data_IF_505233835475
#
_entry.id   IF_505233835475
#
_cell.length_a   1.000
_cell.length_b   1.000
_cell.length_c   1.000
_cell.angle_alpha   90.00
_cell.angle_beta   90.00
_cell.angle_gamma   90.00
#
_symmetry.space_group_name_H-M   'P 1'
#
loop_
_entity.id
_entity.type
_entity.pdbx_description
1 polymer ?
#
# COMPACT_ATOMS: atom_id res chain seq x y z
N UNK A 1 7.91 15.97 9.99
CA UNK A 1 8.45 14.83 9.31
C UNK A 1 6.98 14.20 8.42
N UNK A 2 6.20 14.47 7.90
CA UNK A 2 5.04 14.15 7.29
C UNK A 2 5.47 15.04 5.74
N UNK A 3 5.82 15.85 5.84
CA UNK A 3 6.15 16.87 4.60
C UNK A 3 7.08 16.42 4.02
N UNK A 4 7.93 15.74 3.94
CA UNK A 4 9.48 15.26 3.77
C UNK A 4 9.23 14.25 2.25
N UNK A 5 7.77 13.49 2.80
CA UNK A 5 7.60 12.62 1.41
C UNK A 5 6.48 12.81 0.68
N UNK A 6 5.69 12.03 -0.51
CA UNK A 6 4.64 12.47 -0.49
C UNK A 6 3.60 11.17 0.25
N UNK A 7 2.61 11.62 1.17
CA UNK A 7 1.54 10.97 1.41
C UNK A 7 0.05 10.59 1.20
N UNK A 8 -0.71 10.29 1.37
CA UNK A 8 -1.92 10.25 1.41
C UNK A 8 -2.73 10.61 3.11
N UNK A 9 -3.53 11.43 2.90
CA UNK A 9 -3.84 11.83 4.21
C UNK A 9 -5.34 11.46 4.90
N UNK A 10 -6.21 11.39 3.29
CA UNK A 10 -7.55 10.53 3.45
C UNK A 10 -7.98 9.75 2.42
N UNK A 11 -8.75 8.53 2.43
CA UNK A 11 -9.25 7.90 1.28
C UNK A 11 -10.38 7.58 1.76
N UNK A 12 -11.53 8.23 0.28
CA UNK A 12 -13.09 7.57 0.41
C UNK A 12 -12.77 6.87 -0.44
N UNK A 13 -13.43 5.69 -0.14
CA UNK A 13 -14.24 4.67 -1.16
C UNK A 13 -16.13 4.88 -1.40
N UNK A 14 -16.23 4.82 -2.40
CA UNK A 14 -17.74 4.48 -2.90
C UNK A 14 -18.02 3.33 -3.71
N UNK A 15 -18.78 2.18 -3.65
CA UNK A 15 -19.07 1.08 -3.72
C UNK A 15 -18.45 -0.08 -4.35
N UNK A 16 -17.19 0.18 -3.64
CA UNK A 16 -16.05 -0.63 -4.47
C UNK A 16 -15.84 -2.23 -3.37
N UNK A 17 -16.03 -3.22 -4.36
CA UNK A 17 -16.13 -4.84 -3.96
C UNK A 17 -16.88 -4.57 -2.50
N UNK A 18 -16.08 -4.87 -1.23
CA UNK A 18 -17.15 -5.35 -0.29
C UNK A 18 -17.83 -3.82 0.46
N UNK A 19 -16.81 -2.38 0.07
CA UNK A 19 -17.26 -1.04 0.40
C UNK A 19 -18.23 -0.41 0.15
N UNK A 20 -19.17 -0.41 1.24
CA UNK A 20 -20.50 0.79 0.43
C UNK A 20 -19.80 1.96 0.39
N UNK A 21 -19.28 2.34 1.71
CA UNK A 21 -18.38 3.47 1.57
C UNK A 21 -17.62 3.76 2.73
N UNK A 22 -16.59 4.31 2.77
CA UNK A 22 -15.38 4.46 4.11
C UNK A 22 -14.62 5.67 3.42
N UNK A 23 -14.23 6.54 4.57
CA UNK A 23 -13.61 7.71 4.70
C UNK A 23 -12.76 7.38 5.81
N UNK A 24 -11.57 7.23 5.58
CA UNK A 24 -10.72 6.86 6.38
C UNK A 24 -9.75 7.97 6.17
N UNK A 25 -9.31 8.43 7.29
CA UNK A 25 -7.62 9.70 7.53
C UNK A 25 -6.46 8.65 7.77
N UNK A 26 -5.34 9.34 7.42
CA UNK A 26 -4.33 8.03 7.51
C UNK A 26 -3.25 9.28 8.18
N UNK A 27 -2.30 8.42 8.32
CA UNK A 27 -0.98 8.82 9.30
C UNK A 27 0.22 8.61 8.53
N UNK A 28 1.46 8.76 8.94
CA UNK A 28 2.76 7.83 8.10
C UNK A 28 2.58 6.83 8.65
N UNK A 29 2.39 5.64 9.54
CA UNK A 29 2.10 4.71 9.95
C UNK A 29 0.67 4.23 10.08
N UNK A 30 0.32 3.45 9.24
CA UNK A 30 -1.39 2.70 9.77
C UNK A 30 -1.64 1.15 9.92
N UNK A 31 -2.34 0.74 10.50
CA UNK A 31 -2.37 -0.28 10.64
C UNK A 31 -4.42 -0.61 10.41
N UNK A 32 -4.55 -0.88 9.32
CA UNK A 32 -5.79 -1.76 9.18
C UNK A 32 -6.47 -2.96 10.04
N UNK A 33 -6.85 -2.78 10.62
CA UNK A 33 -6.79 -4.03 12.12
C UNK A 33 -8.26 -5.04 12.10
N UNK A 34 -8.57 -6.23 12.09
CA UNK A 34 -9.83 -6.78 11.67
C UNK A 34 -9.61 -8.58 11.31
N UNK A 35 -10.60 -8.85 11.56
CA UNK A 35 -10.53 -10.32 10.91
C UNK A 35 -11.04 -10.61 9.67
N UNK A 36 -10.17 -11.86 9.04
CA UNK A 36 -10.71 -12.20 7.58
C UNK A 36 -11.70 -12.06 7.19
N UNK A 37 -11.45 -11.69 5.86
CA UNK A 37 -12.65 -11.27 4.83
C UNK A 37 -13.49 -9.80 5.60
N UNK A 38 -12.33 -8.85 6.49
CA UNK A 38 -13.41 -7.80 7.08
C UNK A 38 -13.54 -6.45 5.99
N UNK A 39 -12.83 -6.76 4.76
CA UNK A 39 -12.48 -5.97 4.08
C UNK A 39 -11.36 -4.87 3.77
N UNK A 40 -10.00 -5.17 4.74
CA UNK A 40 -9.07 -4.91 4.63
C UNK A 40 -7.95 -5.03 3.41
N UNK A 41 -7.71 -5.76 2.45
CA UNK A 41 -7.61 -5.93 1.04
C UNK A 41 -8.16 -5.41 -0.08
N UNK A 42 -9.54 -5.10 0.19
CA UNK A 42 -10.07 -4.51 -0.71
C UNK A 42 -9.67 -3.02 -0.45
N UNK A 43 -9.69 -2.34 0.86
CA UNK A 43 -9.01 -0.74 0.63
C UNK A 43 -7.65 -1.15 0.17
N UNK A 44 -6.80 -1.76 0.22
CA UNK A 44 -5.49 -1.49 -0.30
C UNK A 44 -5.71 -1.88 -1.60
N UNK A 45 -6.74 -2.94 -2.21
CA UNK A 45 -7.05 -3.09 -3.69
C UNK A 45 -7.49 -1.68 -4.65
N UNK A 46 -8.29 -0.82 -3.52
CA UNK A 46 -8.41 0.21 -4.04
C UNK A 46 -7.30 1.65 -4.57
N UNK A 47 -6.35 1.54 -3.32
CA UNK A 47 -5.01 1.91 -3.73
C UNK A 47 -4.13 1.71 -4.98
N UNK A 48 -3.97 -0.20 -4.97
CA UNK A 48 -3.29 -0.61 -5.88
C UNK A 48 -4.13 -0.29 -7.61
N UNK A 49 -5.61 -0.16 -7.10
CA UNK A 49 -6.09 0.31 -9.33
C UNK A 49 -5.78 1.58 -9.17
N UNK A 50 -5.76 2.65 -8.45
CA UNK A 50 -5.52 3.89 -8.81
C UNK A 50 -4.07 4.09 -9.24
N UNK A 51 -3.16 3.27 -8.70
CA UNK A 51 -1.27 3.12 -9.22
C UNK A 51 -1.39 2.13 -10.54
N UNK A 52 -1.78 1.10 -10.48
CA UNK A 52 -2.14 0.29 -11.32
C UNK A 52 -2.28 1.01 -13.26
N UNK A 53 -3.67 2.00 -12.61
CA UNK A 53 -4.49 2.48 -13.86
C UNK A 53 -3.45 3.56 -14.41
N UNK A 54 -1.92 4.44 -13.37
CA UNK A 54 -1.66 5.33 -13.87
C UNK A 54 -0.30 4.76 -14.46
N UNK A 55 -0.06 3.57 -14.17
CA UNK A 55 1.30 3.21 -14.60
C UNK A 55 1.34 2.45 -15.78
N UNK A 56 -0.06 1.71 -16.04
CA UNK A 56 -0.51 1.11 -17.22
C UNK A 56 -1.29 1.70 -18.09
N UNK A 57 -2.87 1.47 -17.58
CA UNK A 57 -3.95 1.26 -18.06
C UNK A 57 -4.81 1.37 -17.21
N UNK A 58 -6.26 1.85 -17.14
CA UNK A 58 -7.22 1.61 -16.16
C UNK A 58 -7.96 0.51 -16.94
N UNK A 59 -7.91 0.36 -17.96
CA UNK A 59 -8.33 -1.04 -18.90
C UNK A 59 -7.86 -2.53 -18.08
N UNK A 60 -6.22 -2.57 -17.94
CA UNK A 60 -5.43 -3.61 -17.65
C UNK A 60 -5.94 -3.62 -16.25
N UNK A 61 -5.97 -2.67 -15.50
CA UNK A 61 -6.13 -2.60 -14.11
C UNK A 61 -7.30 -3.13 -13.78
N UNK A 62 -8.50 -3.18 -14.50
CA UNK A 62 -9.92 -3.18 -13.98
C UNK A 62 -9.41 -4.79 -14.64
N UNK A 63 -9.17 -5.31 -15.67
CA UNK A 63 -8.74 -6.64 -16.59
C UNK A 63 -8.37 -7.69 -15.67
N UNK A 64 -7.02 -7.13 -14.92
CA UNK A 64 -6.81 -7.62 -13.69
C UNK A 64 -7.47 -7.95 -12.42
N UNK A 65 -8.56 -7.61 -12.21
CA UNK A 65 -9.49 -7.53 -11.30
C UNK A 65 -10.97 -8.35 -11.99
N UNK A 66 -10.47 -9.39 -12.88
CA UNK A 66 -12.24 -9.95 -13.61
C UNK A 66 -13.10 -8.64 -13.74
N UNK A 67 -12.38 -7.80 -14.76
CA UNK A 67 -13.47 -6.43 -15.44
C UNK A 67 -13.64 -5.89 -14.26
N UNK A 68 -14.58 -4.64 -14.82
CA UNK A 68 -15.30 -3.77 -14.02
C UNK A 68 -16.37 -4.32 -12.90
N UNK A 69 -17.45 -5.30 -13.51
CA UNK A 69 -18.19 -5.85 -12.27
C UNK A 69 -17.70 -6.20 -11.60
N UNK A 70 -16.49 -6.94 -11.13
CA UNK A 70 -15.95 -7.37 -10.08
C UNK A 70 -15.18 -6.16 -8.83
N UNK A 71 -14.91 -5.59 -9.50
CA UNK A 71 -14.64 -4.39 -8.77
C UNK A 71 -15.70 -3.24 -8.04
N UNK A 72 -16.79 -3.31 -8.48
CA UNK A 72 -17.58 -2.90 -8.39
C UNK A 72 -19.09 -3.49 -7.47
N UNK A 73 -19.13 -2.68 -6.31
CA UNK A 73 -19.82 -3.74 -5.07
C UNK A 73 -21.08 -4.69 -5.23
N UNK A 74 -20.91 -5.61 -5.14
CA UNK A 74 -21.89 -6.70 -5.42
C UNK A 74 -22.94 -6.20 -4.24
N UNK A 75 -23.89 -5.77 -4.73
CA UNK A 75 -25.46 -5.52 -3.35
C UNK A 75 -26.86 -5.63 -4.41
N UNK A 76 -27.79 -5.57 -3.84
CA UNK A 76 -29.41 -5.80 -3.87
C UNK A 76 -29.49 -4.54 -4.79
N UNK A 77 -29.20 -3.48 -4.80
CA UNK A 77 -29.20 -2.30 -5.00
C UNK A 77 -27.96 -1.79 -6.44
N UNK A 78 -27.69 -3.08 -7.15
CA UNK A 78 -26.92 -2.86 -8.07
C UNK A 78 -26.12 -1.85 -8.38
N UNK A 79 -25.65 -0.85 -7.54
CA UNK A 79 -24.71 -0.02 -8.11
C UNK A 79 -24.34 0.16 -9.34
N UNK A 80 -24.41 0.90 -10.42
CA UNK A 80 -23.76 1.17 -11.62
C UNK A 80 -22.26 1.68 -11.48
N UNK A 81 -21.63 2.28 -11.01
CA UNK A 81 -20.44 2.89 -10.77
C UNK A 81 -20.06 2.85 -9.17
N UNK A 82 -18.37 2.61 -9.43
CA UNK A 82 -17.77 2.83 -7.54
C UNK A 82 -16.50 4.15 -7.98
N UNK A 83 -15.84 4.55 -7.08
CA UNK A 83 -15.29 6.14 -6.67
C UNK A 83 -14.57 6.02 -5.69
N UNK A 84 -13.30 6.51 -6.26
CA UNK A 84 -12.01 6.17 -5.29
C UNK A 84 -11.47 7.98 -5.07
N UNK A 85 -11.53 8.32 -3.99
CA UNK A 85 -11.41 10.10 -3.98
C UNK A 85 -9.92 9.77 -2.66
N UNK A 86 -8.65 10.43 -2.81
CA UNK A 86 -7.82 10.50 -2.37
C UNK A 86 -7.34 12.30 -2.12
N UNK A 87 -7.21 12.33 -0.67
CA UNK A 87 -6.50 13.56 -0.28
C UNK A 87 -5.26 13.42 -0.01
N UNK A 88 -4.38 14.37 -0.49
CA UNK A 88 -2.78 13.89 0.15
C UNK A 88 -1.62 14.89 0.12
N UNK A 89 -0.80 14.90 0.32
CA UNK A 89 0.54 16.07 0.23
C UNK A 89 1.73 15.52 0.21
N UNK A 90 2.51 16.24 -0.19
CA UNK A 90 3.89 16.15 -0.72
C UNK A 90 5.04 17.40 -0.36
N UNK A 91 6.52 17.56 -0.36
CA UNK A 91 6.68 18.58 -0.42
C UNK A 91 6.77 19.68 -0.67
N UNK A 92 5.91 20.55 -0.37
CA UNK A 92 5.78 21.77 -0.74
C UNK A 92 4.16 22.00 -1.16
N UNK A 93 3.49 20.82 -1.07
CA UNK A 93 2.31 20.21 -2.11
C UNK A 93 1.30 20.09 -1.25
N UNK A 94 0.05 20.42 -1.39
CA UNK A 94 -1.26 19.08 -0.93
C UNK A 94 -2.31 19.30 -1.88
N UNK A 95 -3.35 18.26 -2.14
CA UNK A 95 -4.16 18.24 -3.16
C UNK A 95 -5.30 17.31 -2.61
N UNK A 96 -6.11 17.15 -4.28
CA UNK A 96 -7.01 15.84 -3.88
C UNK A 96 -6.95 15.45 -5.57
N UNK A 97 -7.28 14.00 -5.36
CA UNK A 97 -7.84 13.40 -6.68
C UNK A 97 -8.40 12.26 -6.51
N UNK A 98 -9.62 12.33 -7.67
CA UNK A 98 -10.71 11.79 -7.59
C UNK A 98 -10.86 10.67 -8.42
N UNK A 99 -11.76 9.57 -9.04
CA UNK A 99 -12.26 8.84 -10.43
C UNK A 99 -13.59 8.32 -9.40
N UNK A 100 -14.23 8.55 -10.35
CA UNK A 100 -15.69 7.44 -10.36
C UNK A 100 -16.07 6.54 -11.87
N UNK A 101 -15.84 5.72 -11.86
CA UNK A 101 -16.11 4.77 -13.14
C UNK A 101 -17.30 3.95 -13.03
N UNK A 102 -17.85 4.09 -14.18
CA UNK A 102 -19.33 2.94 -14.53
C UNK A 102 -18.59 1.73 -15.43
N UNK A 103 -19.81 0.91 -14.93
CA UNK A 103 -19.77 -0.24 -16.22
C UNK A 103 -20.63 0.04 -17.46
N UNK A 104 -20.02 -0.42 -18.65
CA UNK A 104 -20.66 -0.26 -19.99
C UNK A 104 -21.45 -1.42 -20.34
N UNK A 105 -22.23 -1.61 -21.44
CA UNK A 105 -22.25 -2.57 -22.17
C UNK A 105 -21.26 -3.50 -22.35
N UNK A 106 -21.42 -4.89 -22.54
CA UNK A 106 -20.62 -6.15 -22.52
C UNK A 106 -19.28 -5.98 -22.10
N UNK A 107 -19.28 -6.05 -20.74
CA UNK A 107 -18.43 -5.93 -19.84
C UNK A 107 -17.50 -4.76 -19.60
N UNK A 108 -17.76 -3.52 -20.55
CA UNK A 108 -16.89 -2.44 -20.79
C UNK A 108 -17.03 -1.58 -19.75
N UNK A 109 -15.88 -0.61 -19.82
CA UNK A 109 -16.41 0.23 -18.55
C UNK A 109 -16.06 2.16 -19.10
N UNK A 110 -16.41 3.29 -18.69
CA UNK A 110 -16.11 4.30 -18.30
C UNK A 110 -16.18 5.42 -17.56
N UNK A 111 -14.88 6.18 -17.72
CA UNK A 111 -14.96 7.57 -16.82
C UNK A 111 -15.60 8.05 -16.46
N UNK A 112 -16.65 8.06 -15.30
CA UNK A 112 -17.43 9.44 -15.44
C UNK A 112 -17.45 9.84 -15.08
N UNK A 113 -16.29 10.58 -13.85
CA UNK A 113 -15.68 11.63 -13.52
C UNK A 113 -14.66 11.66 -13.08
N UNK A 114 -13.39 12.58 -13.43
CA UNK A 114 -12.06 12.26 -12.89
C UNK A 114 -11.46 13.61 -12.45
N UNK A 115 -11.35 13.99 -11.33
CA UNK A 115 -10.88 15.35 -10.90
C UNK A 115 -9.31 15.60 -10.19
N UNK A 116 -8.76 16.48 -10.54
CA UNK A 116 -7.63 16.70 -9.39
C UNK A 116 -7.28 18.32 -9.11
N UNK A 117 -6.83 18.44 -8.03
CA UNK A 117 -6.34 19.94 -7.68
C UNK A 117 -5.33 19.86 -6.95
N UNK A 118 -4.29 20.56 -6.90
CA UNK A 118 -3.18 20.09 -6.31
C UNK A 118 -2.61 21.86 -6.35
N UNK A 119 -2.15 21.86 -5.31
CA UNK A 119 -1.97 23.78 -4.59
C UNK A 119 -0.63 23.51 -4.02
N UNK A 120 0.58 24.46 -4.39
CA UNK A 120 2.01 24.70 -3.93
C UNK A 120 1.92 26.13 -2.95
N UNK A 121 1.89 25.65 -2.00
CA UNK A 121 2.10 26.67 -0.90
C UNK A 121 0.62 27.27 -0.57
N UNK A 122 1.05 29.01 -0.65
CA UNK A 122 -0.24 29.85 -0.80
C UNK A 122 -0.45 30.18 -1.89
N UNK A 123 -0.14 29.48 -3.35
CA UNK A 123 -0.42 29.78 -4.66
C UNK A 123 -1.76 29.92 -5.51
N UNK A 124 -2.44 29.80 -6.22
CA UNK A 124 -3.32 29.16 -7.22
C UNK A 124 -3.00 28.08 -7.35
N UNK A 125 -4.54 26.99 -7.33
CA UNK A 125 -4.46 25.73 -6.81
C UNK A 125 -4.22 25.40 -8.60
N UNK A 126 -3.73 24.20 -9.06
CA UNK A 126 -3.51 23.66 -10.22
C UNK A 126 -4.27 22.48 -10.04
N UNK A 127 -5.77 22.67 -11.19
CA UNK A 127 -6.45 21.50 -11.35
C UNK A 127 -7.66 21.48 -12.81
N UNK A 128 -7.99 20.17 -12.80
CA UNK A 128 -8.67 19.69 -13.86
C UNK A 128 -9.67 19.07 -13.71
N UNK A 129 -10.86 18.86 -14.63
CA UNK A 129 -12.27 18.15 -13.95
C UNK A 129 -12.20 17.90 -15.72
N UNK A 130 -12.87 16.10 -15.82
CA UNK A 130 -13.06 15.58 -16.44
C UNK A 130 -14.47 14.80 -16.50
N UNK A 131 -15.55 15.48 -17.20
CA UNK A 131 -16.74 14.32 -17.13
C UNK A 131 -17.85 13.81 -18.52
N UNK A 132 -17.44 12.03 -18.19
CA UNK A 132 -17.87 11.82 -19.43
C UNK A 132 -17.14 11.47 -20.30
N UNK A 133 -15.94 12.27 -20.01
CA UNK A 133 -14.90 12.31 -21.33
C UNK A 133 -14.32 13.55 -21.91
N UNK A 134 -14.90 14.31 -21.20
CA UNK A 134 -14.94 15.89 -21.43
C UNK A 134 -14.54 16.36 -20.84
N UNK A 135 -13.11 17.31 -20.60
CA UNK A 135 -12.74 18.17 -19.96
C UNK A 135 -13.39 19.66 -19.93
N UNK A 136 -13.92 19.45 -18.58
CA UNK A 136 -14.85 20.60 -18.01
C UNK A 136 -14.21 21.78 -17.55
N UNK A 137 -13.66 21.77 -17.03
CA UNK A 137 -12.56 22.34 -15.94
C UNK A 137 -11.43 22.41 -16.60
N UNK A 138 -10.04 23.09 -16.06
CA UNK A 138 -8.58 23.29 -16.54
C UNK A 138 -8.03 24.15 -16.17
N UNK A 139 -7.24 24.44 -15.25
CA UNK A 139 -5.95 25.98 -15.13
C UNK A 139 -4.82 25.86 -16.04
N UNK A 140 -4.35 24.58 -16.34
CA UNK A 140 -2.83 24.94 -16.71
C UNK A 140 -3.28 24.42 -18.45
N UNK A 141 -2.40 24.95 -18.95
CA UNK A 141 -2.37 25.01 -20.71
C UNK A 141 -1.24 23.87 -21.30
N UNK A 142 -1.80 23.41 -22.29
CA UNK A 142 -1.16 22.21 -22.84
C UNK A 142 -1.42 20.91 -22.40
N UNK A 143 -2.73 20.93 -21.82
CA UNK A 143 -3.70 19.75 -21.33
C UNK A 143 -4.13 18.83 -22.38
N UNK A 144 -3.54 17.34 -22.17
CA UNK A 144 -4.40 16.25 -23.60
C UNK A 144 -5.27 16.06 -23.49
N UNK A 145 -5.89 15.90 -24.74
CA UNK A 145 -7.28 15.42 -24.93
C UNK A 145 -7.87 14.46 -23.96
N UNK A 146 -9.19 14.33 -23.25
CA UNK A 146 -9.64 13.25 -22.56
C UNK A 146 -10.46 12.99 -23.22
N UNK A 147 -10.29 10.89 -22.58
CA UNK A 147 -10.76 9.86 -23.06
C UNK A 147 -11.49 9.35 -21.93
N UNK A 148 -12.42 8.96 -22.67
CA UNK A 148 -13.84 8.06 -21.46
C UNK A 148 -13.17 6.42 -21.21
N UNK A 149 -12.16 6.32 -21.60
CA UNK A 149 -11.61 5.03 -21.21
C UNK A 149 -10.23 5.41 -20.71
N UNK A 150 -9.69 6.22 -20.42
CA UNK A 150 -8.22 6.47 -20.10
C UNK A 150 -8.19 7.48 -19.17
N UNK A 151 -7.55 7.54 -17.82
CA UNK A 151 -7.15 8.72 -16.83
C UNK A 151 -6.34 9.57 -17.45
N UNK A 152 -6.95 10.79 -17.12
CA UNK A 152 -6.36 12.02 -17.11
C UNK A 152 -5.16 12.51 -16.92
N UNK A 153 -5.12 11.97 -15.84
CA UNK A 153 -3.54 12.49 -14.90
C UNK A 153 -2.79 11.34 -15.61
N UNK A 154 -3.22 10.32 -16.01
CA UNK A 154 -1.76 9.83 -16.70
C UNK A 154 -1.06 10.08 -17.59
N UNK A 155 -1.87 11.06 -18.10
CA UNK A 155 -1.34 11.57 -19.34
C UNK A 155 -0.95 13.36 -19.23
N UNK A 156 -2.13 13.76 -17.96
CA UNK A 156 -1.36 15.05 -17.40
C UNK A 156 0.27 15.00 -16.37
N UNK A 157 0.09 13.75 -16.27
CA UNK A 157 1.55 13.81 -15.54
C UNK A 157 3.04 14.64 -16.25
N UNK A 158 2.68 14.75 -17.49
CA UNK A 158 3.80 15.62 -17.73
C UNK A 158 3.86 17.10 -18.24
N UNK A 159 2.70 17.07 -17.39
CA UNK A 159 2.84 18.50 -17.20
C UNK A 159 2.80 18.70 -15.89
N UNK A 160 3.93 20.08 -15.55
CA UNK A 160 4.69 20.40 -14.39
C UNK A 160 3.66 20.34 -13.24
N UNK A 161 2.64 20.58 -13.24
CA UNK A 161 1.93 20.66 -11.91
C UNK A 161 1.45 19.68 -11.50
N UNK A 162 0.57 18.73 -12.54
CA UNK A 162 0.54 17.36 -12.18
C UNK A 162 1.60 16.35 -12.02
N UNK A 163 2.94 16.73 -12.79
CA UNK A 163 3.90 15.36 -12.55
C UNK A 163 4.06 14.97 -10.82
N UNK A 164 4.36 15.75 -9.65
CA UNK A 164 4.54 15.28 -8.60
C UNK A 164 3.09 14.27 -7.73
N UNK A 165 1.86 14.47 -8.30
CA UNK A 165 0.87 13.97 -7.78
C UNK A 165 1.29 12.71 -8.63
N UNK A 166 1.12 12.92 -10.12
CA UNK A 166 1.19 11.41 -11.14
C UNK A 166 2.56 10.46 -10.30
N UNK A 167 3.34 11.17 -10.17
CA UNK A 167 4.66 10.20 -9.42
C UNK A 167 4.29 9.34 -7.89
N UNK A 168 3.90 10.41 -6.83
CA UNK A 168 3.19 10.19 -5.77
C UNK A 168 2.31 9.21 -6.04
N UNK A 169 0.88 9.16 -6.58
CA UNK A 169 -0.21 7.89 -6.98
C UNK A 169 0.44 7.17 -7.41
N UNK A 170 0.97 7.09 -9.11
CA UNK A 170 1.79 6.03 -9.38
C UNK A 170 2.90 4.97 -8.82
N UNK A 171 3.52 5.79 -7.91
CA UNK A 171 4.44 5.14 -6.93
C UNK A 171 3.71 4.07 -6.06
N UNK A 172 2.69 4.30 -5.46
CA UNK A 172 2.18 3.71 -4.20
C UNK A 172 2.37 2.16 -4.51
N UNK A 173 2.85 1.47 -3.60
CA UNK A 173 3.48 -0.58 -3.95
C UNK A 173 2.83 -0.86 -3.05
N UNK A 174 1.54 -1.62 -3.57
CA UNK A 174 1.27 -2.57 -2.82
C UNK A 174 1.56 -4.11 -2.45
N UNK A 175 1.97 -4.45 -1.83
CA UNK A 175 2.77 -5.88 -1.71
C UNK A 175 1.98 -6.56 -0.73
N UNK A 176 1.94 -7.91 -1.47
CA UNK A 176 1.54 -9.14 -0.68
C UNK A 176 2.73 -10.45 -1.61
N UNK A 177 3.03 -10.65 -0.67
CA UNK A 177 4.58 -11.69 -1.26
C UNK A 177 4.16 -12.75 -1.24
N UNK A 178 4.80 -13.52 -2.26
CA UNK A 178 4.72 -14.54 -2.36
C UNK A 178 5.78 -15.49 -2.46
N UNK A 179 6.57 -16.14 -1.27
CA UNK A 179 7.55 -16.59 -0.73
C UNK A 179 7.98 -17.86 -1.85
N UNK A 180 6.76 -18.67 -2.76
CA UNK A 180 6.96 -19.41 -4.01
C UNK A 180 7.37 -18.50 -4.95
N UNK A 181 6.87 -17.26 -5.22
CA UNK A 181 7.44 -17.14 -6.32
C UNK A 181 8.76 -15.75 -6.15
N UNK A 182 9.07 -15.36 -5.16
CA UNK A 182 10.22 -15.22 -4.69
C UNK A 182 11.51 -16.25 -5.02
N UNK A 183 11.51 -17.70 -4.63
CA UNK A 183 11.97 -18.75 -4.40
C UNK A 183 12.27 -19.39 -6.10
N UNK A 184 11.87 -18.88 -6.87
CA UNK A 184 11.80 -19.25 -8.24
C UNK A 184 13.25 -18.61 -8.69
N UNK A 185 14.09 -18.82 -9.65
CA UNK A 185 15.14 -18.02 -10.46
C UNK A 185 14.28 -17.74 -11.35
N UNK A 186 14.45 -16.02 -11.45
CA UNK A 186 14.05 -15.06 -12.58
C UNK A 186 14.45 -14.77 -13.60
N UNK A 187 14.30 -14.22 -14.68
CA UNK A 187 14.53 -13.83 -15.90
C UNK A 187 15.62 -12.47 -14.78
N UNK A 188 16.74 -11.62 -15.48
CA UNK A 188 17.44 -10.95 -15.48
C UNK A 188 16.29 -9.46 -15.13
N UNK A 189 16.09 -9.10 -14.60
CA UNK A 189 14.84 -7.58 -14.12
C UNK A 189 16.21 -6.57 -13.67
N UNK A 190 15.19 -5.04 -14.13
CA UNK A 190 16.31 -4.10 -13.93
C UNK A 190 16.18 -3.60 -12.14
N UNK A 191 15.03 -4.08 -11.15
CA UNK A 191 15.42 -3.93 -10.11
C UNK A 191 14.27 -2.90 -9.70
N UNK A 192 14.00 -1.56 -10.42
CA UNK A 192 13.34 -0.71 -10.35
C UNK A 192 12.32 -0.55 -9.20
N UNK A 193 11.68 -1.05 -9.24
CA UNK A 193 10.73 -1.15 -7.64
C UNK A 193 10.30 -2.61 -7.46
N UNK A 194 10.36 -3.14 -6.62
CA UNK A 194 9.89 -4.66 -5.57
C UNK A 194 8.28 -4.65 -6.18
N UNK A 195 8.30 -5.73 -7.06
CA UNK A 195 7.14 -6.88 -7.35
C UNK A 195 5.73 -6.93 -6.61
N UNK A 196 4.83 -7.10 -6.56
CA UNK A 196 4.15 -7.14 -5.47
C UNK A 196 3.99 -8.46 -5.13
N UNK A 197 4.52 -9.46 -5.67
CA UNK A 197 4.69 -10.75 -5.08
C UNK A 197 6.00 -11.08 -4.47
N UNK A 198 7.27 -9.98 -4.57
CA UNK A 198 8.73 -9.82 -4.06
C UNK A 198 9.25 -10.60 -5.64
N UNK A 199 8.66 -11.07 -6.57
CA UNK A 199 9.54 -12.05 -7.40
C UNK A 199 10.48 -11.63 -8.33
N UNK A 200 11.13 -10.19 -8.04
CA UNK A 200 12.43 -9.68 -8.40
C UNK A 200 12.77 -9.21 -7.17
N UNK A 201 12.74 -9.60 -6.08
CA UNK A 201 13.84 -9.03 -4.91
C UNK A 201 14.96 -9.26 -4.97
N UNK A 202 15.64 -9.90 -5.61
CA UNK A 202 17.04 -10.02 -6.23
C UNK A 202 17.53 -8.88 -6.82
N UNK A 203 16.81 -8.48 -7.78
CA UNK A 203 17.03 -7.45 -8.84
C UNK A 203 16.88 -6.03 -7.88
N UNK A 204 16.28 -6.22 -6.98
CA UNK A 204 16.20 -4.69 -6.36
C UNK A 204 17.04 -4.74 -5.16
N UNK A 205 17.77 -5.90 -4.73
CA UNK A 205 18.44 -5.68 -3.77
C UNK A 205 20.24 -5.66 -4.77
N UNK A 206 20.35 -5.70 -5.40
CA UNK A 206 21.62 -5.49 -6.73
C UNK A 206 21.40 -3.95 -6.91
N UNK A 207 20.17 -3.95 -7.70
CA UNK A 207 20.14 -2.12 -7.73
C UNK A 207 20.81 -1.15 -6.39
N UNK A 208 20.15 -1.79 -5.08
CA UNK A 208 20.11 -0.73 -3.73
C UNK A 208 22.10 -0.90 -3.55
N UNK A 209 22.67 -1.61 -4.23
CA UNK A 209 23.91 -1.57 -3.82
C UNK A 209 24.86 -0.65 -4.79
N UNK A 210 24.26 -0.01 -5.61
CA UNK A 210 24.54 0.90 -6.64
C UNK A 210 24.45 2.36 -5.86
N UNK A 211 23.66 2.82 -5.32
CA UNK A 211 24.17 3.86 -4.53
C UNK A 211 24.56 4.16 -3.11
N UNK A 212 25.06 5.44 -2.75
CA UNK A 212 25.31 5.16 -1.17
C UNK A 212 23.91 4.90 -0.11
N UNK A 213 22.86 5.57 -0.35
CA UNK A 213 21.87 5.59 0.14
C UNK A 213 21.10 4.50 0.15
N UNK A 214 21.23 3.69 -0.90
CA UNK A 214 20.73 2.09 -1.07
C UNK A 214 21.62 1.02 -0.63
N UNK A 215 23.08 0.96 -0.07
CA UNK A 215 23.94 -0.04 0.31
C UNK A 215 23.24 0.71 2.45
N UNK A 216 23.38 1.76 2.86
CA UNK A 216 22.75 2.11 3.80
C UNK A 216 21.41 1.08 4.01
N UNK A 217 20.51 1.62 2.85
CA UNK A 217 19.01 0.90 3.66
C UNK A 217 19.27 -0.97 3.38
N UNK A 218 20.19 -1.33 2.66
CA UNK A 218 20.54 -3.16 2.74
C UNK A 218 21.04 -2.70 4.28
N UNK A 219 21.87 -2.70 3.89
CA UNK A 219 22.21 -3.12 5.69
C UNK A 219 21.46 -2.37 6.82
N UNK A 220 20.19 -1.85 6.63
CA UNK A 220 19.14 -1.61 7.64
C UNK A 220 18.34 -3.22 7.28
N UNK A 221 18.32 -3.38 6.40
CA UNK A 221 17.48 -4.45 5.52
C UNK A 221 18.31 -6.15 6.65
N UNK A 222 19.43 -6.05 6.35
CA UNK A 222 20.04 -7.04 7.07
C UNK A 222 20.29 -6.81 8.15
N UNK A 223 20.17 -5.68 8.99
CA UNK A 223 20.21 -5.69 10.55
C UNK A 223 18.60 -6.15 11.18
N UNK A 224 17.38 -5.87 10.61
CA UNK A 224 16.50 -6.34 11.16
C UNK A 224 15.86 -7.54 10.25
N UNK A 225 16.62 -8.38 9.51
CA UNK A 225 16.37 -9.43 9.05
C UNK A 225 17.39 -10.56 9.74
N UNK A 226 18.17 -10.02 10.92
CA UNK A 226 18.94 -10.88 11.57
C UNK A 226 18.23 -10.92 12.95
N UNK A 227 17.33 -9.78 13.42
CA UNK A 227 16.26 -9.56 14.65
C UNK A 227 15.25 -10.89 14.18
N UNK A 228 14.87 -10.68 13.07
CA UNK A 228 13.70 -11.56 12.57
C UNK A 228 14.08 -13.21 12.72
N UNK A 229 15.01 -13.27 11.76
CA UNK A 229 14.98 -14.66 11.33
C UNK A 229 16.67 -14.83 12.48
N UNK A 230 17.16 -15.58 13.43
CA UNK A 230 18.52 -15.98 14.01
C UNK A 230 19.18 -16.84 12.96
N UNK A 231 20.43 -15.93 13.10
CA UNK A 231 21.63 -16.95 12.18
C UNK A 231 22.00 -16.64 10.83
N UNK A 232 20.57 -15.52 10.43
CA UNK A 232 21.01 -15.16 8.65
C UNK A 232 21.36 -13.58 9.06
N UNK A 233 22.64 -13.29 8.21
CA UNK A 233 23.58 -12.60 8.58
C UNK A 233 24.06 -11.49 7.11
N UNK A 234 23.11 -12.31 5.97
CA UNK A 234 23.57 -10.98 4.90
C UNK A 234 23.02 -11.69 3.33
N UNK A 235 22.12 -10.84 2.83
CA UNK A 235 21.39 -11.66 1.70
C UNK A 235 22.09 -10.50 0.47
N UNK A 236 22.51 -10.97 -0.67
CA UNK A 236 22.69 -10.72 -1.77
C UNK A 236 22.04 -11.75 -3.07
N UNK A 237 22.35 -11.06 -4.30
CA UNK A 237 21.72 -11.33 -5.42
C UNK A 237 22.69 -12.61 -5.85
N UNK A 238 22.59 -13.43 -6.21
CA UNK A 238 23.44 -14.79 -7.42
C UNK A 238 22.77 -14.57 -8.90
N UNK A 239 23.59 -14.76 -9.26
CA UNK A 239 23.24 -15.01 -10.76
C UNK A 239 23.83 -16.66 -11.68
N UNK A 240 22.70 -17.67 -11.84
CA UNK A 240 23.01 -19.01 -12.00
C UNK A 240 22.40 -19.20 -13.30
N UNK A 241 22.89 -19.33 -14.19
CA UNK A 241 22.33 -19.76 -15.52
C UNK A 241 21.73 -18.92 -16.43
N UNK A 242 22.44 -17.44 -16.15
CA UNK A 242 21.68 -16.46 -16.94
C UNK A 242 20.28 -15.78 -16.07
N UNK A 243 19.95 -17.01 -15.17
CA UNK A 243 18.95 -16.45 -13.85
C UNK A 243 19.40 -15.55 -13.07
N UNK A 244 18.04 -15.41 -11.91
CA UNK A 244 18.99 -14.22 -10.81
C UNK A 244 17.87 -14.74 -9.74
N UNK A 245 18.71 -14.93 -8.52
CA UNK A 245 17.67 -15.21 -7.47
C UNK A 245 18.82 -14.80 -5.88
N UNK A 246 18.48 -15.07 -4.80
CA UNK A 246 18.46 -14.70 -3.45
C UNK A 246 19.22 -15.38 -2.90
N UNK A 247 20.64 -15.04 -2.30
CA UNK A 247 21.94 -15.69 -2.07
C UNK A 247 21.60 -15.07 -0.48
N UNK A 248 21.36 -16.32 0.54
CA UNK A 248 21.15 -15.95 2.06
C UNK A 248 22.82 -16.55 2.46
N UNK A 249 23.52 -15.45 3.25
CA UNK A 249 24.67 -15.94 4.27
C UNK A 249 24.24 -16.32 5.73
N UNK A 250 24.94 -17.71 6.05
CA UNK A 250 24.40 -17.82 7.16
C UNK A 250 25.19 -18.17 7.79
N UNK A 251 25.36 -17.94 9.88
CA UNK A 251 26.51 -18.24 10.44
C UNK A 251 26.72 -19.54 10.72
N UNK A 252 27.38 -20.35 11.02
CA UNK A 252 27.35 -21.77 11.43
C UNK A 252 28.49 -22.12 12.65
N UNK A 253 27.84 -22.23 13.82
CA UNK A 253 29.29 -22.93 15.08
C UNK A 253 29.84 -23.59 14.58
N UNK A 254 30.71 -22.98 14.61
CA UNK A 254 32.53 -24.03 14.00
C UNK A 254 32.69 -23.71 12.79
N UNK A 255 32.18 -23.23 11.45
CA UNK A 255 31.72 -22.90 10.19
C UNK A 255 33.55 -22.16 10.45
N UNK A 256 34.37 -21.75 9.70
CA UNK A 256 35.31 -20.97 9.23
C UNK A 256 34.67 -19.97 8.48
N UNK A 257 33.74 -19.79 7.67
CA UNK A 257 33.04 -19.08 6.86
C UNK A 257 31.61 -19.56 6.63
N UNK A 258 30.69 -17.77 6.82
CA UNK A 258 29.54 -17.96 6.79
C UNK A 258 28.88 -19.00 5.80
N UNK A 259 28.03 -19.69 5.85
CA UNK A 259 27.08 -20.87 4.66
C UNK A 259 26.42 -20.21 3.99
N UNK A 260 26.57 -20.87 2.55
CA UNK A 260 25.76 -19.87 1.62
C UNK A 260 24.79 -20.79 1.25
N UNK A 261 23.12 -20.22 1.33
CA UNK A 261 22.02 -20.99 0.74
C UNK A 261 21.07 -20.39 -0.22
N UNK A 262 21.02 -20.85 -1.35
CA UNK A 262 20.49 -19.91 -2.48
C UNK A 262 18.42 -20.24 -1.54
N UNK A 263 17.75 -19.40 -2.38
CA UNK A 263 16.52 -19.05 -1.77
C UNK A 263 15.42 -20.26 -2.04
N UNK A 264 16.06 -21.27 -2.78
CA UNK A 264 15.36 -22.75 -2.57
C UNK A 264 15.09 -23.41 -1.10
N UNK A 265 16.47 -23.11 -0.34
CA UNK A 265 16.32 -24.02 0.68
C UNK A 265 16.68 -23.47 2.10
N UNK A 266 15.49 -21.96 1.97
CA UNK A 266 15.30 -20.76 3.11
C UNK A 266 13.57 -21.17 3.41
N UNK A 267 13.21 -20.80 4.18
CA UNK A 267 11.77 -20.65 5.08
C UNK A 267 11.24 -20.08 4.19
N UNK A 268 9.57 -19.83 4.00
CA UNK A 268 8.60 -19.31 3.58
C UNK A 268 8.63 -18.16 4.65
N UNK A 269 8.83 -18.28 5.46
CA UNK A 269 9.01 -16.71 6.57
C UNK A 269 10.15 -16.03 6.57
N UNK A 270 10.80 -16.68 6.03
CA UNK A 270 12.39 -15.84 5.77
C UNK A 270 12.48 -15.17 4.56
N UNK A 271 11.77 -15.67 3.52
CA UNK A 271 11.38 -14.88 2.08
C UNK A 271 10.51 -13.93 2.53
N UNK A 272 9.97 -13.70 2.96
CA UNK A 272 8.78 -12.74 3.38
C UNK A 272 9.32 -11.94 3.92
N UNK A 273 10.01 -11.73 5.25
CA UNK A 273 10.48 -11.29 6.34
C UNK A 273 11.51 -10.42 5.53
N UNK A 274 12.28 -10.57 4.29
CA UNK A 274 13.51 -9.83 3.26
C UNK A 274 12.63 -9.56 2.39
N UNK A 275 10.87 -9.89 2.06
CA UNK A 275 10.32 -9.05 0.74
C UNK A 275 9.61 -7.81 1.18
N UNK A 276 9.14 -7.78 2.89
CA UNK A 276 8.83 -6.97 3.45
C UNK A 276 9.78 -6.01 3.83
N UNK A 277 10.86 -6.42 4.36
CA UNK A 277 12.07 -5.36 4.35
C UNK A 277 12.36 -4.52 3.20
N UNK A 278 12.87 -5.28 1.99
CA UNK A 278 12.82 -4.73 0.91
C UNK A 278 11.84 -3.73 0.61
N UNK A 279 10.69 -4.38 0.44
CA UNK A 279 9.76 -3.55 0.29
C UNK A 279 9.43 -2.25 1.13
N UNK A 280 9.99 -2.14 2.33
CA UNK A 280 9.81 -1.17 3.38
C UNK A 280 10.94 -0.04 3.23
N UNK A 281 12.05 -0.32 3.20
CA UNK A 281 13.41 0.38 2.32
C UNK A 281 13.84 0.78 1.21
N UNK A 282 13.75 -0.03 -0.19
CA UNK A 282 13.49 -0.19 -1.67
C UNK A 282 12.74 1.06 -2.34
N UNK A 283 13.29 2.47 -1.81
CA UNK A 283 12.46 3.26 -2.69
C UNK A 283 12.85 2.96 -4.52
N UNK A 284 11.35 3.19 -5.48
CA UNK A 284 11.50 3.63 -6.36
C UNK A 284 11.53 4.91 -6.96
N UNK A 285 12.96 5.34 -6.81
CA UNK A 285 13.50 6.59 -7.17
C UNK A 285 13.97 7.32 -6.12
N UNK A 286 13.59 8.61 -5.97
CA UNK A 286 14.10 10.22 -4.85
C UNK A 286 12.92 10.70 -4.18
N UNK A 287 11.37 10.49 -5.02
CA UNK A 287 9.91 10.55 -3.88
C UNK A 287 10.21 9.75 -3.19
N UNK A 288 9.99 9.60 -2.38
CA UNK A 288 9.44 8.26 -1.45
C UNK A 288 8.06 8.18 -1.30
N UNK A 289 7.44 7.16 -2.05
CA UNK A 289 5.64 7.19 -1.89
C UNK A 289 5.56 6.05 -0.72
N UNK A 290 4.07 6.06 -0.88
CA UNK A 290 3.54 4.94 0.25
C UNK A 290 3.93 3.53 -0.31
N UNK A 291 3.50 2.74 0.93
CA UNK A 291 3.84 1.64 0.94
C UNK A 291 2.53 1.13 1.54
N UNK A 292 1.93 -0.18 0.66
CA UNK A 292 1.01 -0.64 1.75
C UNK A 292 1.35 -2.15 1.80
N UNK A 293 1.51 -2.95 3.15
CA UNK A 293 1.94 -4.23 3.54
C UNK A 293 1.03 -5.34 3.64
N UNK A 294 0.35 -6.22 2.90
CA UNK A 294 -0.62 -7.26 2.94
C UNK A 294 -0.33 -8.17 3.95
N UNK A 295 -0.55 -8.57 5.42
CA UNK A 295 -0.03 -8.86 6.42
C UNK A 295 1.44 -9.29 6.84
N UNK A 296 2.28 -8.41 7.35
CA UNK A 296 3.52 -8.61 6.90
C UNK A 296 4.10 -9.40 7.76
N UNK A 297 3.22 -9.62 9.27
CA UNK A 297 3.63 -11.02 9.81
C UNK A 297 3.27 -12.53 9.61
N UNK A 298 2.62 -12.42 8.82
CA UNK A 298 2.09 -14.17 7.74
C UNK A 298 3.85 -15.37 8.45
N UNK A 299 4.03 -15.92 8.47
CA UNK A 299 4.23 -16.63 8.64
C UNK A 299 5.81 -16.86 9.22
N UNK A 300 5.97 -15.06 10.07
CA UNK A 300 6.87 -14.94 11.07
C UNK A 300 6.72 -15.93 12.48
N UNK A 301 7.85 -16.31 13.07
CA UNK A 301 7.55 -16.13 14.53
C UNK A 301 7.42 -15.47 15.67
N UNK A 302 6.03 -15.62 16.63
CA UNK A 302 5.62 -14.52 16.82
C UNK A 302 7.03 -13.44 18.00
N UNK A 303 8.59 -14.24 18.29
CA UNK A 303 9.44 -13.48 18.57
C UNK A 303 9.80 -12.08 17.35
N UNK A 304 9.31 -12.33 16.34
CA UNK A 304 10.14 -11.38 15.54
C UNK A 304 9.06 -10.20 15.21
N UNK A 305 8.06 -10.22 16.01
CA UNK A 305 6.68 -9.46 15.79
C UNK A 305 7.27 -8.01 16.19
N UNK A 306 7.89 -7.87 17.37
CA UNK A 306 9.08 -6.89 17.78
C UNK A 306 9.72 -5.71 16.82
N UNK A 307 10.42 -6.85 16.01
CA UNK A 307 11.74 -6.24 14.95
C UNK A 307 10.65 -5.57 13.85
N UNK A 308 9.66 -6.62 14.02
CA UNK A 308 8.38 -6.22 12.43
C UNK A 308 8.15 -4.51 12.64
N UNK A 309 7.21 -4.97 13.90
CA UNK A 309 7.12 -3.44 14.46
C UNK A 309 7.96 -1.91 14.21
N UNK A 310 9.14 -2.32 14.81
CA UNK A 310 10.53 -1.77 14.39
C UNK A 310 10.67 -1.11 13.04
N UNK A 311 10.59 -1.97 12.21
CA UNK A 311 11.53 -1.75 11.57
C UNK A 311 10.00 -1.51 10.78
N UNK A 312 8.76 -1.24 10.37
CA UNK A 312 7.76 -0.76 10.08
C UNK A 312 7.18 0.75 10.73
N UNK A 313 8.26 1.10 11.94
CA UNK A 313 7.89 2.42 12.07
C UNK A 313 9.39 3.24 11.99
N UNK A 314 10.85 2.75 11.70
CA UNK A 314 11.58 2.93 11.20
C UNK A 314 11.43 3.46 9.36
N UNK A 315 10.92 2.50 8.80
CA UNK A 315 10.13 3.30 7.48
C UNK A 315 9.39 3.90 7.22
N UNK A 316 8.09 4.45 8.01
CA UNK A 316 7.13 5.31 8.70
C UNK A 316 8.00 6.64 8.61
N UNK A 317 9.10 6.62 9.32
CA UNK A 317 9.88 8.60 9.51
C UNK A 317 10.42 8.92 8.22
N UNK A 318 10.29 7.90 7.04
CA UNK A 318 10.72 8.18 5.17
C UNK A 318 9.84 8.22 4.64
N UNK A 319 9.00 7.63 5.03
CA UNK A 319 7.52 7.60 3.73
C UNK A 319 6.42 6.89 4.54
N UNK A 320 5.40 6.92 3.86
CA UNK A 320 4.15 6.09 4.61
C UNK A 320 4.33 4.97 4.36
N UNK A 321 3.69 4.15 5.81
CA UNK A 321 3.49 3.04 5.63
C UNK A 321 2.01 2.64 5.93
N UNK A 322 1.31 1.52 5.34
CA UNK A 322 0.16 0.89 5.37
C UNK A 322 0.08 -0.21 5.90
N UNK A 323 -0.12 -1.47 6.77
CA UNK A 323 0.07 -2.30 6.96
C UNK A 323 -1.73 -2.77 7.74
N UNK A 324 -1.95 -4.23 6.49
CA UNK A 324 -2.94 -4.81 7.32
C UNK A 324 -2.59 -5.72 8.09
N UNK A 325 -3.46 -5.96 9.28
CA UNK A 325 -2.82 -7.23 10.21
C UNK A 325 -4.45 -7.84 11.15
N UNK A 326 -4.14 -8.73 11.11
CA UNK A 326 -4.71 -9.94 12.07
C UNK A 326 -4.03 -10.31 13.15
N UNK A 327 -2.97 -10.40 13.50
CA UNK A 327 -2.04 -10.80 14.18
C UNK A 327 -2.26 -9.84 15.72
N UNK A 328 -2.34 -10.63 16.80
CA UNK A 328 -2.27 -9.96 18.07
C UNK A 328 -0.95 -9.81 18.34
N UNK A 329 -0.23 -10.59 18.14
CA UNK A 329 1.42 -10.62 18.45
C UNK A 329 1.99 -9.43 17.76
N UNK A 330 1.73 -9.26 16.12
CA UNK A 330 2.52 -7.45 15.74
C UNK A 330 1.67 -6.48 16.96
N UNK A 331 0.79 -7.01 17.03
CA UNK A 331 -0.23 -5.58 18.05
C UNK A 331 0.06 -5.73 19.61
N UNK A 332 0.84 -6.24 20.10
CA UNK A 332 1.06 -6.70 21.29
C UNK A 332 2.20 -5.65 21.59
N UNK A 333 2.27 -4.06 21.68
CA UNK A 333 3.26 -3.66 22.19
C UNK A 333 2.60 -2.16 22.76
N UNK A 334 2.65 -0.88 23.70
CA UNK A 334 2.45 -0.06 24.49
C UNK A 334 3.14 0.90 23.02
N UNK A 335 3.93 0.77 22.29
CA UNK A 335 4.71 2.03 21.29
C UNK A 335 3.20 2.41 20.26
N UNK A 336 2.45 1.65 19.80
CA UNK A 336 1.08 1.45 19.39
C UNK A 336 0.11 2.74 19.45
N UNK A 337 0.56 3.87 19.09
CA UNK A 337 -0.47 4.98 19.17
C UNK A 337 -1.98 4.75 18.34
N UNK A 338 -3.10 4.54 19.31
CA UNK A 338 -4.39 4.77 18.78
C UNK A 338 -4.58 5.18 17.60
N UNK A 339 -4.14 6.46 17.15
CA UNK A 339 -4.57 7.08 16.36
C UNK A 339 -3.52 6.09 15.08
N UNK A 340 -2.53 4.97 14.81
CA UNK A 340 -2.06 4.71 14.02
C UNK A 340 -3.55 3.57 13.64
N UNK A 341 -4.22 3.16 14.26
CA UNK A 341 -4.64 2.06 14.46
C UNK A 341 -6.43 2.68 13.60
N UNK A 342 -6.73 1.51 12.32
CA UNK A 342 -7.86 1.86 11.84
C UNK A 342 -8.62 0.03 11.89
N UNK A 343 -9.77 0.20 12.91
CA UNK A 343 -10.47 -0.83 12.77
C UNK A 343 -11.43 -1.25 11.97
N UNK A 344 -11.14 -2.94 11.14
CA UNK A 344 -12.16 -3.12 9.91
C UNK A 344 -12.93 -4.04 10.84
N UNK A 345 -14.20 -3.86 10.16
CA UNK A 345 -15.52 -5.00 10.39
C UNK A 345 -16.33 -5.36 9.34
N UNK A 346 -16.92 -6.28 8.92
CA UNK A 346 -18.03 -6.66 8.22
C UNK A 346 -19.01 -6.93 9.27
N UNK A 347 -20.27 -6.08 9.02
CA UNK A 347 -21.38 -6.04 10.11
C UNK A 347 -22.75 -6.50 8.73
N UNK A 348 -23.34 -7.40 8.54
CA UNK A 348 -24.24 -7.77 7.67
C UNK A 348 -23.87 -7.37 6.16
N UNK A 349 -22.43 -8.24 6.02
CA UNK A 349 -22.40 -8.14 4.34
C UNK A 349 -21.52 -6.22 3.82
N UNK A 350 -21.48 -5.46 4.92
CA UNK A 350 -21.00 -4.18 4.59
C UNK A 350 -19.20 -3.72 5.24
N UNK A 351 -18.87 -4.04 5.16
CA UNK A 351 -17.31 -3.73 5.44
C UNK A 351 -17.70 -1.89 5.75
N UNK A 352 -17.05 -1.74 7.24
CA UNK A 352 -16.76 -0.58 7.85
C UNK A 352 -15.38 -0.60 8.27
N UNK A 353 -15.03 0.86 7.56
CA UNK A 353 -13.42 0.89 8.27
C UNK A 353 -13.51 2.64 8.85
N UNK A 354 -12.90 2.63 9.70
CA UNK A 354 -12.62 3.93 10.57
C UNK A 354 -11.45 4.12 12.30
N UNK A 355 -11.47 4.90 12.80
CA UNK A 355 -11.17 4.86 13.68
C UNK A 355 -11.63 3.94 15.35
N UNK A 356 -11.21 3.70 15.89
CA UNK A 356 -11.67 2.55 17.23
C UNK A 356 -12.89 4.08 17.68
N UNK A 357 -13.82 2.95 18.26
CA UNK A 357 -14.84 3.58 18.85
C UNK A 357 -14.33 3.77 20.27
N UNK A 358 -15.48 4.59 20.81
CA UNK A 358 -15.17 5.23 22.16
C UNK A 358 -14.85 4.51 23.29
N UNK A 359 -14.84 3.27 23.82
CA UNK A 359 -14.39 2.10 24.27
C UNK A 359 -13.02 1.69 24.12
N UNK A 360 -13.39 1.38 23.10
CA UNK A 360 -11.71 0.91 22.31
C UNK A 360 -10.71 1.76 22.46
N UNK A 361 -10.80 3.16 22.24
CA UNK A 361 -10.06 4.34 22.07
C UNK A 361 -9.57 4.80 23.73
N UNK A 362 -10.47 4.67 24.42
CA UNK A 362 -10.31 5.02 26.18
C UNK A 362 -9.46 3.67 26.32
N UNK A 363 -10.13 2.19 26.41
CA UNK A 363 -9.23 1.63 26.51
C UNK A 363 -7.46 1.85 26.70
N UNK A 364 -7.49 1.96 25.31
CA UNK A 364 -5.80 1.74 24.94
C UNK A 364 -5.34 3.07 25.53
N UNK A 365 -5.67 4.40 25.52
CA UNK A 365 -5.01 5.62 25.83
C UNK A 365 -4.95 5.22 27.35
N UNK A 366 -5.54 4.65 28.19
CA UNK A 366 -5.73 4.95 29.41
C UNK A 366 -4.69 3.33 29.76
N UNK A 367 -4.08 3.41 28.70
CA UNK A 367 -3.15 1.71 29.42
C UNK A 367 -3.87 1.03 29.77
N UNK A 368 -5.20 0.42 30.03
CA UNK A 368 -5.81 -0.23 30.35
C UNK A 368 -6.09 -1.76 29.66
N UNK A 369 -5.59 -1.59 28.31
CA UNK A 369 -4.74 -2.80 27.82
C UNK A 369 -4.62 -2.73 26.64
N UNK A 370 -3.25 -3.52 25.74
CA UNK A 370 -3.01 -3.62 24.53
C UNK A 370 -3.32 -3.77 23.30
N UNK A 371 -3.57 -2.77 22.21
CA UNK A 371 -3.96 -3.25 21.05
C UNK A 371 -4.36 -4.91 20.50
N UNK A 372 -3.71 -5.74 20.69
CA UNK A 372 -3.25 -6.74 21.04
C UNK A 372 -4.50 -7.70 21.59
N UNK A 373 -4.45 -7.29 22.99
CA UNK A 373 -5.21 -7.77 23.64
C UNK A 373 -6.95 -7.23 23.40
N UNK A 374 -7.36 -6.33 22.92
CA UNK A 374 -8.29 -6.33 22.34
C UNK A 374 -9.02 -7.01 21.39
N UNK A 375 -7.66 -7.22 20.29
CA UNK A 375 -8.39 -7.94 19.29
C UNK A 375 -8.65 -9.39 19.65
N UNK A 376 -7.45 -10.02 20.26
CA UNK A 376 -7.73 -11.52 21.08
C UNK A 376 -9.78 -11.58 21.63
N UNK A 377 -10.01 -10.11 22.29
CA UNK A 377 -11.12 -10.26 22.73
C UNK A 377 -12.50 -9.96 21.92
N UNK A 378 -12.03 -9.56 20.39
CA UNK A 378 -12.97 -9.44 19.64
C UNK A 378 -13.74 -7.42 20.10
N UNK A 379 -13.04 -6.83 20.38
CA UNK A 379 -13.33 -4.97 21.06
C UNK A 379 -12.56 -4.27 20.20
N UNK A 380 -11.38 -4.88 19.43
CA UNK A 380 -11.28 -3.11 18.28
C UNK A 380 -12.05 -3.25 17.15
N UNK A 381 -13.04 -2.45 17.44
CA UNK A 381 -14.43 -2.14 16.92
C UNK A 381 -14.37 -1.02 16.15
N UNK A 382 -14.63 -0.45 15.10
CA UNK A 382 -14.48 0.85 14.25
C UNK A 382 -15.70 1.66 14.91
N UNK A 383 -15.54 2.89 15.26
CA UNK A 383 -16.47 4.24 15.85
C UNK A 383 -17.54 3.91 14.25
N UNK A 384 -18.95 3.52 14.45
CA UNK A 384 -20.06 4.16 13.54
C UNK A 384 -19.49 5.24 12.38
N UNK A 385 -19.96 4.49 10.77
CA UNK A 385 -19.98 5.49 10.34
C UNK A 385 -20.91 6.78 10.41
N UNK A 386 -20.34 7.86 10.17
CA UNK A 386 -21.58 9.22 10.29
C UNK A 386 -22.61 9.06 9.18
N UNK A 387 -24.25 8.96 9.43
CA UNK A 387 -25.04 9.24 8.41
C UNK A 387 -25.22 9.86 6.94
N UNK A 388 -24.22 10.54 6.98
CA UNK A 388 -24.16 11.09 5.62
C UNK A 388 -23.45 10.48 4.73
N UNK A 389 -22.56 9.74 4.66
CA UNK A 389 -21.82 8.75 3.69
C UNK A 389 -22.96 7.54 3.54
N UNK A 390 -23.97 7.61 4.14
CA UNK A 390 -25.69 7.05 3.23
C UNK A 390 -26.16 7.52 2.87
N UNK A 391 -26.23 9.28 2.95
CA UNK A 391 -27.15 9.98 2.06
C UNK A 391 -27.31 10.10 0.35
N UNK A 392 -26.00 10.15 -0.09
CA UNK A 392 -25.63 10.39 -1.63
C UNK A 392 -26.44 9.00 -2.61
N UNK A 393 -27.31 8.08 -2.04
CA UNK A 393 -27.66 6.89 -2.74
C UNK A 393 -28.69 7.13 -3.61
N UNK A 394 -29.05 8.43 -4.40
CA UNK A 394 -29.93 8.24 -5.19
C UNK A 394 -29.56 8.49 -7.00
#
# INVERSE_FOLDING_TARGET
MLDDYFSLTRVRLRQYRSIAAADVELGGLVFLVGPNGAGKSNFLDALRLVSESLRTSLADALETRGGVAEVRRKSTGHPSRFGVELDFRGPGFEGGYGIQVAGARAGGFRVVREECEVRYGSGTPAGFRVDGGQLVSVTERGMPAADPRRLMLADAGRVKAFRPVFEGLAGIGVLNLDPQAMRRPGAPDAGRALRRDGSNVAAVLHRMGRTARGREDRLRIESYLREMVPGVHGVARRVQGGRETVEFAQEVPGAKNPWRFAAQSVSDGTLRALGVLVGLFAAPGEAYSTVAVEEPETALHPTAAGALLAALRDASSRRQVIATSHSADLLESEDIDPAELRAVRCTEGHTVIGGLDEPGMYTLRAQLALPGQLLRADQLLPRPALPELRQEVR
#
